data_IF_693336875291
#
_entry.id   IF_693336875291
#
_cell.length_a   1.000
_cell.length_b   1.000
_cell.length_c   1.000
_cell.angle_alpha   90.00
_cell.angle_beta   90.00
_cell.angle_gamma   90.00
#
_symmetry.space_group_name_H-M   'P 1'
#
loop_
_entity.id
_entity.type
_entity.pdbx_description
1 polymer ?
#
# COMPACT_ATOMS: atom_id res chain seq x y z
N UNK A 1 8.71 8.86 -20.70
CA UNK A 1 8.79 9.16 -19.50
C UNK A 1 7.82 8.42 -18.95
N UNK A 2 8.04 7.16 -17.87
CA UNK A 2 7.19 6.92 -17.35
C UNK A 2 6.29 7.34 -16.68
N UNK A 3 4.95 7.35 -16.27
CA UNK A 3 3.78 8.17 -15.34
C UNK A 3 3.90 7.39 -14.00
N UNK A 4 3.32 7.83 -13.07
CA UNK A 4 2.89 7.98 -11.47
C UNK A 4 1.60 6.67 -12.08
N UNK A 5 0.92 7.14 -12.81
CA UNK A 5 -0.33 6.78 -13.50
C UNK A 5 -0.39 5.31 -13.47
N UNK A 6 1.27 5.11 -14.79
CA UNK A 6 0.94 2.82 -14.85
C UNK A 6 1.66 2.63 -13.84
N UNK A 7 2.28 3.19 -12.68
CA UNK A 7 2.54 2.20 -11.86
C UNK A 7 1.80 1.85 -10.59
N UNK A 8 0.71 3.40 -10.07
CA UNK A 8 -0.29 3.36 -9.72
C UNK A 8 -0.96 2.12 -9.98
N UNK A 9 -1.68 2.09 -11.18
CA UNK A 9 -2.25 1.10 -11.81
C UNK A 9 -1.87 -0.35 -11.59
N UNK A 10 -0.83 -0.21 -11.69
CA UNK A 10 0.20 -1.76 -11.51
C UNK A 10 -0.50 -2.15 -10.02
N UNK A 11 0.44 -1.09 -9.14
CA UNK A 11 0.12 -1.83 -8.00
C UNK A 11 -1.29 -2.45 -7.70
N UNK A 12 -2.31 -1.33 -8.25
CA UNK A 12 -3.76 -1.62 -7.75
C UNK A 12 -3.97 -2.78 -8.16
N UNK A 13 -3.66 -3.27 -9.99
CA UNK A 13 -3.96 -4.73 -10.13
C UNK A 13 -4.05 -5.76 -9.92
N UNK A 14 -2.63 -5.62 -9.13
CA UNK A 14 -1.77 -6.62 -8.07
C UNK A 14 -2.54 -7.34 -6.81
N UNK A 15 -3.14 -5.90 -6.37
CA UNK A 15 -3.64 -6.23 -5.09
C UNK A 15 -4.79 -6.74 -5.31
N UNK A 16 -5.87 -6.33 -6.27
CA UNK A 16 -6.84 -6.70 -7.04
C UNK A 16 -7.03 -7.94 -7.07
N UNK A 17 -5.92 -8.31 -7.93
CA UNK A 17 -5.97 -9.69 -8.26
C UNK A 17 -5.49 -10.99 -6.88
N UNK A 18 -5.35 -10.45 -5.57
CA UNK A 18 -5.02 -11.07 -4.31
C UNK A 18 -6.23 -11.06 -3.06
N UNK A 19 -7.39 -10.55 -3.87
CA UNK A 19 -8.31 -10.19 -3.18
C UNK A 19 -9.26 -11.32 -2.08
N UNK A 20 -8.64 -12.73 -2.40
CA UNK A 20 -8.87 -13.63 -1.80
C UNK A 20 -8.13 -14.00 -0.50
N UNK A 21 -7.77 -13.44 0.13
CA UNK A 21 -6.53 -12.78 1.61
C UNK A 21 -7.55 -12.10 2.17
N UNK A 22 -8.07 -11.05 1.41
CA UNK A 22 -9.12 -9.97 2.69
C UNK A 22 -10.31 -10.98 2.65
N UNK A 23 -10.70 -11.50 1.69
CA UNK A 23 -12.07 -12.19 1.72
C UNK A 23 -12.50 -13.15 2.64
N UNK A 24 -11.19 -13.99 2.42
CA UNK A 24 -11.23 -15.11 3.53
C UNK A 24 -11.50 -14.59 5.23
N UNK A 25 -10.36 -13.59 5.12
CA UNK A 25 -9.76 -12.73 6.67
C UNK A 25 -11.36 -12.21 7.06
N UNK A 26 -11.94 -11.22 6.37
CA UNK A 26 -12.59 -9.78 6.78
C UNK A 26 -14.06 -10.11 6.05
N UNK A 27 -14.35 -11.60 5.34
CA UNK A 27 -15.60 -12.10 4.46
C UNK A 27 -16.05 -10.68 3.98
N UNK A 28 -15.10 -10.18 3.06
CA UNK A 28 -15.55 -8.60 2.56
C UNK A 28 -14.30 -8.45 1.37
N UNK A 29 -14.23 -7.73 0.57
CA UNK A 29 -12.61 -7.50 -0.30
C UNK A 29 -11.62 -6.31 0.39
N UNK A 30 -10.88 -6.30 -0.10
CA UNK A 30 -10.14 -5.21 0.19
C UNK A 30 -10.93 -3.81 -0.97
N UNK A 31 -11.27 -2.15 -0.61
CA UNK A 31 -11.02 -1.83 -1.28
C UNK A 31 -10.21 -0.56 -1.44
N UNK A 32 -9.76 -0.29 -2.90
CA UNK A 32 -8.66 -0.23 -3.16
C UNK A 32 -8.93 1.69 -3.81
N UNK A 33 -8.38 2.60 -3.36
CA UNK A 33 -8.77 3.63 -4.24
C UNK A 33 -7.42 4.33 -4.11
N UNK A 34 -7.57 5.11 -5.79
CA UNK A 34 -6.19 5.66 -6.51
C UNK A 34 -6.78 7.25 -5.78
N UNK A 35 -5.97 7.77 -4.76
CA UNK A 35 -6.69 9.20 -4.32
C UNK A 35 -7.74 9.22 -3.52
N UNK A 36 -8.21 10.41 -2.89
CA UNK A 36 -8.80 10.44 -1.81
C UNK A 36 -9.81 11.95 -2.73
N UNK A 37 -11.16 12.13 -2.57
CA UNK A 37 -12.00 13.00 -2.54
C UNK A 37 -11.97 13.63 -0.81
N UNK A 38 -11.51 14.70 -0.46
CA UNK A 38 -12.14 15.19 0.64
C UNK A 38 -13.24 15.37 1.29
N UNK A 39 -14.37 16.00 0.23
CA UNK A 39 -15.03 15.95 0.37
C UNK A 39 -16.36 14.59 0.70
N UNK A 40 -15.86 13.81 0.08
CA UNK A 40 -16.87 11.85 0.18
C UNK A 40 -15.62 11.72 0.92
N UNK A 41 -14.86 11.66 1.87
CA UNK A 41 -14.21 10.74 2.58
C UNK A 41 -14.67 9.14 2.89
N UNK A 42 -13.69 8.42 2.76
CA UNK A 42 -14.20 7.17 3.42
C UNK A 42 -14.97 6.70 4.93
N UNK A 43 -15.70 6.27 4.54
CA UNK A 43 -16.31 5.50 5.61
C UNK A 43 -15.87 3.77 6.36
N UNK A 44 -16.14 3.51 7.76
CA UNK A 44 -16.13 2.35 8.08
C UNK A 44 -16.70 1.65 7.58
N UNK A 45 -17.75 2.40 6.63
CA UNK A 45 -18.39 0.61 5.60
C UNK A 45 -17.29 0.17 5.15
N UNK A 46 -16.44 1.26 4.39
CA UNK A 46 -15.57 0.79 3.21
C UNK A 46 -14.70 -0.22 3.46
N UNK A 47 -14.05 -0.61 4.92
CA UNK A 47 -13.11 -0.99 5.60
C UNK A 47 -13.51 -2.41 5.30
N UNK A 48 -12.27 -3.52 4.76
CA UNK A 48 -10.88 -2.69 5.17
C UNK A 48 -10.82 -2.27 3.61
N UNK A 49 -9.72 -0.89 3.47
CA UNK A 49 -9.46 -0.29 2.67
C UNK A 49 -8.25 -0.12 2.41
N UNK A 50 -7.34 0.19 1.40
CA UNK A 50 -6.59 0.82 0.57
C UNK A 50 -6.53 2.05 -0.34
N UNK A 51 -5.54 2.97 0.19
CA UNK A 51 -5.65 4.24 -0.40
C UNK A 51 -4.06 4.27 -1.09
N UNK A 52 -4.22 4.28 -2.30
CA UNK A 52 -2.72 4.81 -3.55
C UNK A 52 -2.48 6.09 -3.41
N UNK A 53 -1.59 6.92 -3.20
CA UNK A 53 -1.25 8.11 -3.37
C UNK A 53 -0.14 7.98 -3.77
N UNK A 54 0.52 8.20 -5.37
CA UNK A 54 1.50 8.92 -6.00
C UNK A 54 2.22 10.07 -5.32
N UNK A 55 3.40 9.48 -4.42
CA UNK A 55 3.83 11.04 -3.40
C UNK A 55 5.32 11.65 -4.24
N UNK A 56 5.85 10.89 -4.86
CA UNK A 56 7.35 11.51 -4.97
C UNK A 56 8.32 11.02 -5.91
N UNK A 57 8.51 11.77 -7.09
CA UNK A 57 9.89 12.12 -8.01
C UNK A 57 11.04 12.73 -7.42
N UNK A 58 12.01 11.94 -6.80
CA UNK A 58 12.72 12.66 -6.55
C UNK A 58 13.86 13.15 -7.14
N UNK A 59 14.38 14.44 -8.26
CA UNK A 59 15.33 14.12 -9.51
C UNK A 59 16.30 14.70 -8.82
N UNK A 60 17.67 14.23 -8.92
CA UNK A 60 18.81 15.39 -8.75
C UNK A 60 19.51 15.97 -9.43
N UNK A 61 20.23 16.76 -9.28
CA UNK A 61 20.70 17.32 -10.65
C UNK A 61 21.22 16.58 -10.98
N UNK A 62 21.83 16.14 -12.63
CA UNK A 62 22.62 15.48 -13.28
C UNK A 62 22.41 13.52 -12.67
N UNK A 63 21.34 13.28 -12.11
CA UNK A 63 20.94 11.76 -11.60
C UNK A 63 21.05 11.28 -13.37
N UNK A 64 21.77 9.76 -12.96
CA UNK A 64 21.45 8.87 -13.75
C UNK A 64 20.06 8.35 -14.26
N UNK A 65 19.44 8.58 -12.63
CA UNK A 65 18.18 7.26 -12.50
C UNK A 65 16.90 8.74 -11.54
N UNK A 66 15.71 8.31 -11.84
CA UNK A 66 14.70 8.85 -11.22
C UNK A 66 14.27 7.99 -9.71
N UNK A 67 14.37 8.30 -8.85
CA UNK A 67 13.94 7.75 -8.26
C UNK A 67 12.30 7.89 -7.38
N UNK A 68 11.47 7.20 -7.25
CA UNK A 68 9.74 7.29 -7.36
C UNK A 68 9.49 6.48 -6.02
N UNK A 69 9.15 7.38 -5.06
CA UNK A 69 8.42 6.87 -3.48
C UNK A 69 6.59 6.62 -3.92
N UNK A 70 5.55 5.56 -4.10
CA UNK A 70 4.36 5.33 -3.20
C UNK A 70 4.45 5.06 -2.66
N UNK A 71 3.02 5.69 -1.66
CA UNK A 71 2.84 5.83 -0.92
C UNK A 71 1.21 4.77 -0.35
N UNK A 72 1.12 3.92 0.02
CA UNK A 72 -0.20 3.47 0.16
C UNK A 72 -0.55 2.97 1.72
N UNK A 73 -1.57 3.91 1.67
CA UNK A 73 -2.30 3.64 3.39
C UNK A 73 -3.28 2.60 3.14
N UNK A 74 -3.04 2.02 4.26
CA UNK A 74 -3.95 0.85 4.31
C UNK A 74 -4.42 0.57 5.62
N UNK A 75 -5.98 0.23 5.86
CA UNK A 75 -6.74 0.67 7.35
C UNK A 75 -7.62 -0.62 7.34
N UNK A 76 -7.97 -0.96 8.50
CA UNK A 76 -9.22 -1.87 8.81
C UNK A 76 -10.07 -1.09 10.03
N UNK A 77 -11.55 -1.79 10.32
CA UNK A 77 -12.08 -1.52 11.37
C UNK A 77 -11.60 -2.19 12.47
N UNK A 78 -11.82 -1.12 13.38
CA UNK A 78 -11.22 -2.07 14.54
C UNK A 78 -12.07 -3.17 15.69
N UNK A 79 -11.42 -3.61 16.16
CA UNK A 79 -12.44 -4.56 17.38
C UNK A 79 -13.04 -3.84 18.37
N UNK A 80 -14.30 -4.03 18.18
CA UNK A 80 -15.14 -3.64 19.34
C UNK A 80 -14.91 -4.75 20.60
N UNK A 81 -14.14 -5.79 20.75
CA UNK A 81 -14.70 -6.79 21.57
C UNK A 81 -13.23 -7.36 22.33
N UNK A 82 -11.96 -6.32 22.64
CA UNK A 82 -10.89 -6.67 23.05
C UNK A 82 -10.78 -7.68 24.21
N UNK A 83 -9.80 -8.32 24.45
CA UNK A 83 -9.40 -9.25 25.29
C UNK A 83 -9.02 -9.12 26.55
N UNK A 84 -9.36 -8.74 27.77
CA UNK A 84 -9.51 -8.54 29.06
C UNK A 84 -8.76 -9.25 29.77
N UNK A 85 -7.45 -9.24 30.27
CA UNK A 85 -6.57 -10.10 31.10
C UNK A 85 -6.07 -8.93 32.47
N UNK A 86 -6.85 -8.79 33.46
CA UNK A 86 -6.54 -8.18 34.30
C UNK A 86 -6.65 -7.10 33.96
N UNK A 87 -5.10 -5.90 34.38
CA UNK A 87 -5.18 -4.83 33.60
C UNK A 87 -4.53 -5.17 31.88
N UNK A 88 -4.36 -5.67 31.41
CA UNK A 88 -3.99 -5.98 30.19
C UNK A 88 -5.13 -5.96 29.46
N UNK A 89 -5.06 -4.98 28.54
CA UNK A 89 -6.36 -5.30 27.12
C UNK A 89 -6.17 -5.08 25.90
N UNK A 90 -6.45 -6.19 25.55
CA UNK A 90 -5.61 -6.42 23.61
C UNK A 90 -6.49 -6.33 22.85
N UNK A 91 -6.75 -5.57 21.79
CA UNK A 91 -7.36 -5.39 20.51
C UNK A 91 -6.56 -5.63 19.50
N UNK A 92 -6.93 -7.15 18.61
CA UNK A 92 -6.33 -7.71 18.17
C UNK A 92 -5.91 -7.01 16.81
N UNK A 93 -6.57 -5.86 16.07
CA UNK A 93 -6.47 -5.11 15.15
C UNK A 93 -5.27 -4.59 14.85
N UNK A 94 -4.64 -4.38 15.58
CA UNK A 94 -2.73 -4.01 15.62
C UNK A 94 -1.84 -5.32 14.97
N UNK A 95 -2.25 -6.97 15.92
CA UNK A 95 -2.13 -7.48 14.86
C UNK A 95 -1.89 -7.81 13.87
N UNK A 96 -3.30 -7.39 13.52
CA UNK A 96 -4.41 -7.96 12.11
C UNK A 96 -3.82 -6.63 10.90
N UNK A 97 -3.53 -5.77 11.43
CA UNK A 97 -3.03 -4.52 10.53
C UNK A 97 -1.32 -5.06 10.42
N UNK A 98 -0.53 -5.41 10.94
CA UNK A 98 1.03 -6.03 10.59
C UNK A 98 0.48 -7.05 10.13
N UNK A 99 0.12 -8.02 10.35
CA UNK A 99 -0.24 -8.84 9.61
C UNK A 99 -0.95 -8.97 8.03
N UNK A 100 -1.43 -7.97 7.66
CA UNK A 100 -1.85 -7.62 6.49
C UNK A 100 -0.78 -6.98 5.91
N UNK A 101 -0.83 -5.91 6.34
CA UNK A 101 0.66 -5.03 6.00
C UNK A 101 1.79 -6.24 5.71
N UNK A 102 2.28 -6.57 6.16
CA UNK A 102 3.52 -7.30 5.70
C UNK A 102 3.13 -9.00 5.15
N UNK A 103 1.47 -8.90 4.57
CA UNK A 103 1.19 -10.06 3.18
C UNK A 103 1.24 -8.76 2.24
N UNK A 104 0.78 -7.43 2.06
CA UNK A 104 0.90 -6.84 1.19
C UNK A 104 2.33 -6.59 0.42
N UNK A 105 3.49 -6.03 1.67
CA UNK A 105 4.32 -6.01 1.48
C UNK A 105 5.34 -7.43 0.03
N UNK A 106 4.96 -8.52 0.78
CA UNK A 106 4.92 -9.91 -0.14
C UNK A 106 4.76 -10.08 -0.83
N UNK A 107 3.56 -9.63 -0.96
CA UNK A 107 2.83 -9.37 -2.76
C UNK A 107 3.70 -8.70 -3.66
N UNK A 108 3.51 -7.55 -2.75
CA UNK A 108 4.32 -6.57 -4.04
C UNK A 108 5.54 -6.69 -4.28
N UNK A 109 6.11 -7.05 -3.53
CA UNK A 109 7.39 -7.25 -3.58
C UNK A 109 7.78 -8.53 -4.76
N UNK A 110 7.05 -9.48 -4.26
CA UNK A 110 7.21 -10.67 -5.52
C UNK A 110 6.21 -10.20 -6.95
N UNK A 111 5.40 -9.73 -6.95
CA UNK A 111 5.18 -8.74 -8.18
C UNK A 111 5.95 -8.11 -9.01
N UNK A 112 6.10 -6.97 -8.53
CA UNK A 112 7.90 -6.38 -8.65
C UNK A 112 8.89 -7.20 -9.33
N UNK A 113 9.62 -8.16 -8.71
CA UNK A 113 10.40 -9.25 -9.13
C UNK A 113 10.34 -9.63 -10.10
N UNK A 114 9.04 -10.10 -10.08
CA UNK A 114 8.28 -11.41 -11.10
C UNK A 114 8.25 -10.69 -12.66
N UNK A 115 7.70 -9.59 -12.81
CA UNK A 115 6.60 -8.71 -13.74
C UNK A 115 7.24 -7.90 -14.00
N UNK A 116 8.11 -7.11 -13.68
CA UNK A 116 8.59 -6.00 -14.59
C UNK A 116 10.05 -5.60 -14.26
N UNK A 117 10.32 -4.54 -14.81
CA UNK A 117 11.66 -4.39 -15.31
C UNK A 117 12.37 -3.31 -14.35
N UNK A 118 11.60 -2.46 -13.47
CA UNK A 118 11.95 -1.91 -12.21
C UNK A 118 12.68 -2.56 -10.91
N UNK A 119 13.66 -1.28 -10.78
CA UNK A 119 14.71 -1.64 -9.80
C UNK A 119 13.50 -1.34 -8.37
N UNK A 120 13.51 -1.90 -7.68
CA UNK A 120 12.60 -1.88 -6.45
C UNK A 120 13.74 -1.71 -5.07
N UNK A 121 14.21 -0.68 -4.83
CA UNK A 121 14.95 -0.46 -3.40
C UNK A 121 14.49 -0.87 -2.17
N UNK A 122 13.60 -0.37 -1.98
CA UNK A 122 12.89 -0.03 -0.52
C UNK A 122 10.77 -0.78 -0.49
N UNK A 123 10.95 -1.44 0.42
CA UNK A 123 9.35 -1.66 0.51
C UNK A 123 8.73 -2.40 1.88
N UNK A 124 8.74 -1.28 2.97
CA UNK A 124 8.43 -1.76 4.31
C UNK A 124 7.22 -1.42 4.49
N UNK A 125 6.14 -1.75 5.68
CA UNK A 125 5.21 -1.49 6.76
C UNK A 125 5.36 -0.34 7.82
N UNK A 126 4.45 0.30 7.73
CA UNK A 126 4.41 1.29 9.07
C UNK A 126 3.15 1.30 9.32
N UNK A 127 3.49 1.34 11.17
CA UNK A 127 2.20 1.40 11.77
C UNK A 127 1.76 2.92 11.68
N UNK A 128 0.87 3.40 11.78
CA UNK A 128 0.74 5.07 11.16
C UNK A 128 0.63 5.59 13.10
N UNK A 129 0.46 6.64 13.68
CA UNK A 129 0.06 6.75 14.58
C UNK A 129 -0.87 6.69 15.10
N UNK A 130 -1.46 6.80 16.26
CA UNK A 130 -2.73 6.61 17.11
C UNK A 130 -3.29 7.90 16.77
N UNK A 131 -4.40 8.08 15.67
CA UNK A 131 -4.53 9.62 14.84
C UNK A 131 -6.44 9.39 15.21
N UNK A 132 -6.66 8.11 15.27
CA UNK A 132 -8.24 8.12 14.84
C UNK A 132 -8.99 7.12 15.18
N UNK A 133 -9.61 7.18 16.09
CA UNK A 133 -10.22 5.58 16.60
C UNK A 133 -11.76 5.26 16.23
N UNK A 134 -12.59 4.50 15.54
CA UNK A 134 -11.43 2.83 16.00
C UNK A 134 -11.00 2.47 14.64
N UNK A 135 -10.46 3.02 14.20
CA UNK A 135 -9.85 2.37 12.99
C UNK A 135 -8.15 2.34 13.63
N UNK A 136 -7.45 1.20 12.83
CA UNK A 136 -6.41 0.75 12.80
C UNK A 136 -6.09 1.29 11.46
N UNK A 137 -4.54 1.51 11.22
CA UNK A 137 -3.96 2.13 9.91
C UNK A 137 -2.66 1.92 10.16
N UNK A 138 -1.74 2.21 9.21
CA UNK A 138 -0.80 1.83 8.45
C UNK A 138 -0.29 2.26 7.03
N UNK A 139 1.17 2.22 6.73
CA UNK A 139 1.32 2.99 5.50
C UNK A 139 2.50 1.71 5.12
N UNK A 140 2.56 1.58 3.67
CA UNK A 140 3.29 0.82 2.94
C UNK A 140 4.13 2.08 1.86
N UNK A 141 5.35 1.78 2.01
CA UNK A 141 6.23 2.91 1.25
C UNK A 141 7.29 1.90 0.28
N UNK A 142 6.69 2.14 -0.92
CA UNK A 142 7.45 1.66 -2.23
C UNK A 142 8.15 2.48 -2.88
N UNK A 143 9.50 2.25 -2.74
CA UNK A 143 10.94 2.71 -3.47
C UNK A 143 11.42 1.94 -4.78
N UNK A 144 11.47 2.80 -5.65
CA UNK A 144 12.04 2.01 -7.11
C UNK A 144 12.61 3.64 -7.77
N UNK A 145 13.92 2.50 -8.49
CA UNK A 145 14.76 3.30 -9.00
C UNK A 145 14.24 3.05 -10.75
N UNK A 146 14.52 4.18 -11.21
CA UNK A 146 14.23 4.34 -13.05
C UNK A 146 15.41 4.82 -13.66
N UNK A 147 16.12 4.16 -14.55
CA UNK A 147 17.34 5.05 -15.46
C UNK A 147 16.85 6.03 -16.57
N UNK A 148 17.28 6.96 -16.07
CA UNK A 148 17.21 8.55 -16.76
C UNK A 148 18.03 8.09 -18.45
N UNK A 149 17.28 7.69 -19.05
CA UNK A 149 17.43 7.25 -20.73
C UNK A 149 16.93 7.80 -21.69
N UNK A 150 17.35 8.66 -22.65
CA UNK A 150 17.01 9.81 -23.49
C UNK A 150 16.72 8.48 -24.25
N UNK A 151 15.41 8.52 -24.30
CA UNK A 151 14.60 7.18 -25.69
C UNK A 151 13.12 6.88 -25.39
N UNK A 152 12.80 6.18 -25.80
CA UNK A 152 11.58 4.77 -25.79
C UNK A 152 11.74 3.55 -25.00
N UNK A 153 12.71 3.77 -23.63
CA UNK A 153 12.35 2.67 -22.98
C UNK A 153 11.38 2.95 -21.86
N UNK A 154 10.37 1.95 -22.00
CA UNK A 154 9.38 1.64 -21.35
C UNK A 154 9.11 0.55 -20.79
N UNK A 155 8.57 0.96 -18.82
CA UNK A 155 8.48 -0.56 -18.18
C UNK A 155 7.69 -1.17 -18.61
N UNK A 156 7.78 -2.82 -18.67
CA UNK A 156 7.15 -3.82 -19.42
C UNK A 156 6.37 -4.50 -18.08
N UNK A 157 5.68 -4.42 -18.11
CA UNK A 157 4.35 -5.29 -17.12
C UNK A 157 4.21 -6.59 -17.83
N UNK A 158 4.77 -8.02 -17.16
CA UNK A 158 4.98 -8.84 -18.10
C UNK A 158 3.25 -9.71 -17.35
#
# INVERSE_FOLDING_TARGET
MISNKEITEFIANEIDANQGYFIDKYNRPLLIMIGVDVNNPPEEADMPLMIIEPTIKNIGDNASDFDYEIVLHYAIEGDNNPIKNGNIVVYSGIYDIEDDGNYLVELLRGSFQCKTNLEMFDIDFYHNEINAFPVYSGTIVVGFSVPNIIGDQKITFQ
#
